data_IF_558635514163
#
_entry.id   IF_558635514163
#
_cell.length_a   1.000
_cell.length_b   1.000
_cell.length_c   1.000
_cell.angle_alpha   90.00
_cell.angle_beta   90.00
_cell.angle_gamma   90.00
#
_symmetry.space_group_name_H-M   'P 1'
#
loop_
_entity.id
_entity.type
_entity.pdbx_description
1 polymer ?
#
# COMPACT_ATOMS: atom_id res chain seq x y z
N UNK A 1 10.93 24.91 8.40
CA UNK A 1 10.36 24.48 7.65
C UNK A 1 9.95 23.64 7.78
N UNK A 2 9.61 23.41 8.02
CA UNK A 2 9.85 22.39 7.86
C UNK A 2 8.93 21.63 6.64
N UNK A 3 8.72 22.15 6.68
CA UNK A 3 7.70 21.53 5.65
C UNK A 3 9.03 21.25 4.35
N UNK A 4 9.67 21.92 4.42
CA UNK A 4 10.68 21.10 3.36
C UNK A 4 10.99 20.06 3.50
N UNK A 5 10.55 19.35 5.07
CA UNK A 5 10.86 18.26 5.49
C UNK A 5 10.22 17.26 4.56
N UNK A 6 9.35 17.72 3.68
CA UNK A 6 8.03 16.93 3.14
C UNK A 6 9.24 16.34 1.86
N UNK A 7 9.91 15.12 1.72
CA UNK A 7 10.42 14.19 0.54
C UNK A 7 9.25 13.92 -0.07
N UNK A 8 9.32 13.92 -1.53
CA UNK A 8 8.53 13.18 -2.76
C UNK A 8 9.04 12.05 -2.94
N UNK A 9 8.15 10.77 -2.61
CA UNK A 9 8.27 9.84 -3.27
C UNK A 9 8.28 9.10 -4.36
N UNK A 10 9.07 8.47 -5.24
CA UNK A 10 8.39 8.05 -6.68
C UNK A 10 8.22 6.61 -6.31
N UNK A 11 6.82 6.08 -7.01
CA UNK A 11 6.41 4.26 -7.59
C UNK A 11 6.02 4.29 -8.72
N UNK A 12 6.46 2.93 -8.91
CA UNK A 12 5.95 2.72 -10.07
C UNK A 12 5.29 1.10 -10.51
N UNK A 13 4.14 0.75 -11.72
CA UNK A 13 4.25 -0.70 -11.71
C UNK A 13 5.07 -1.30 -12.28
N UNK A 14 4.93 -2.38 -12.34
CA UNK A 14 6.52 -3.18 -13.30
C UNK A 14 6.91 -3.26 -14.27
N UNK A 15 5.71 -2.58 -15.34
CA UNK A 15 6.03 -2.34 -16.80
C UNK A 15 6.55 -0.85 -16.93
N UNK A 16 6.14 -0.29 -15.68
CA UNK A 16 6.64 1.41 -15.92
C UNK A 16 5.82 2.56 -16.71
N UNK A 17 4.58 1.83 -17.09
CA UNK A 17 3.82 2.64 -17.78
C UNK A 17 3.08 3.22 -16.81
N UNK A 18 2.22 3.08 -15.59
CA UNK A 18 2.04 3.99 -14.40
C UNK A 18 2.74 4.30 -13.58
N UNK A 19 3.28 5.33 -12.88
CA UNK A 19 3.94 6.41 -11.87
C UNK A 19 3.14 6.98 -11.52
N UNK A 20 3.59 7.25 -10.27
CA UNK A 20 2.98 7.88 -9.09
C UNK A 20 4.06 8.50 -7.98
N UNK A 21 3.49 9.63 -7.68
CA UNK A 21 4.40 10.06 -6.38
C UNK A 21 3.64 10.88 -5.34
N UNK A 22 4.08 10.58 -4.33
CA UNK A 22 3.68 10.29 -3.02
C UNK A 22 4.50 10.94 -1.88
N UNK A 23 4.03 11.96 -1.07
CA UNK A 23 4.53 12.35 0.18
C UNK A 23 5.20 11.46 1.31
N UNK A 24 6.75 11.67 1.40
CA UNK A 24 7.27 11.06 2.51
C UNK A 24 6.60 11.05 4.04
N UNK A 25 5.49 11.09 4.19
CA UNK A 25 4.80 11.40 5.37
C UNK A 25 3.39 10.75 5.59
N UNK A 26 3.55 9.57 5.24
CA UNK A 26 3.05 8.34 5.94
C UNK A 26 2.76 8.34 7.26
N UNK A 27 1.35 8.06 7.60
CA UNK A 27 1.27 7.85 8.90
C UNK A 27 0.68 6.87 9.94
N UNK A 28 0.81 5.68 8.95
CA UNK A 28 1.01 4.44 9.49
C UNK A 28 1.57 3.24 8.46
N UNK A 29 2.15 2.01 9.36
CA UNK A 29 2.26 0.93 8.06
C UNK A 29 1.69 -0.36 8.62
N UNK A 30 1.99 -0.88 8.22
CA UNK A 30 1.36 -2.74 8.84
C UNK A 30 1.89 -3.41 7.78
N UNK A 31 1.77 -5.32 7.85
CA UNK A 31 2.04 -6.20 7.76
C UNK A 31 0.58 -6.80 7.70
N UNK A 32 -0.53 -6.70 6.17
CA UNK A 32 -1.95 -6.93 6.62
C UNK A 32 -1.83 -8.50 5.82
N UNK A 33 -2.01 -9.70 7.06
CA UNK A 33 -2.31 -11.51 6.61
C UNK A 33 -3.62 -11.37 6.21
N UNK A 34 -4.55 -10.54 5.76
CA UNK A 34 -6.11 -10.85 5.80
C UNK A 34 -5.61 -11.69 4.35
N UNK A 35 -6.72 -12.78 4.07
CA UNK A 35 -7.08 -13.00 2.78
C UNK A 35 -7.63 -12.41 1.06
N UNK A 36 -8.26 -11.07 1.29
CA UNK A 36 -7.91 -10.66 0.38
C UNK A 36 -6.67 -10.08 0.10
N UNK A 37 -6.06 -9.55 1.25
CA UNK A 37 -4.65 -9.25 1.08
C UNK A 37 -3.45 -10.04 0.50
N UNK A 38 -3.87 -11.41 0.89
CA UNK A 38 -2.72 -12.38 0.46
C UNK A 38 -3.46 -12.72 -1.10
N UNK A 39 -4.44 -12.54 -1.44
CA UNK A 39 -5.35 -12.97 -3.09
C UNK A 39 -4.65 -11.97 -3.58
N UNK A 40 -4.73 -10.46 -3.17
CA UNK A 40 -4.44 -9.56 -4.27
C UNK A 40 -3.05 -9.23 -4.31
N UNK A 41 -1.96 -9.35 -3.74
CA UNK A 41 -1.02 -9.89 -3.85
C UNK A 41 0.15 -11.41 -4.39
N UNK A 42 -1.16 -11.87 -4.17
CA UNK A 42 -0.50 -13.48 -4.80
C UNK A 42 0.72 -13.78 -3.29
N UNK A 43 0.92 -13.49 -2.08
CA UNK A 43 1.84 -13.27 -1.49
C UNK A 43 1.32 -13.66 0.26
N UNK A 44 2.52 -14.19 0.73
CA UNK A 44 2.01 -14.24 2.42
C UNK A 44 1.06 -12.90 3.20
N UNK A 45 1.65 -11.65 2.85
CA UNK A 45 0.78 -10.33 3.40
C UNK A 45 1.08 -9.01 2.62
N UNK A 46 0.68 -8.37 3.05
CA UNK A 46 0.45 -6.92 2.19
C UNK A 46 1.19 -5.97 3.12
N UNK A 47 2.41 -5.57 2.81
CA UNK A 47 2.68 -4.48 3.30
C UNK A 47 2.36 -3.04 2.94
N UNK A 48 1.59 -2.28 3.69
CA UNK A 48 1.34 -1.10 2.94
C UNK A 48 1.53 0.42 4.13
N UNK A 49 1.67 1.09 3.46
CA UNK A 49 1.41 2.68 4.24
C UNK A 49 0.55 3.33 3.66
N UNK A 50 0.03 3.65 4.96
CA UNK A 50 -1.29 4.94 4.66
C UNK A 50 -0.76 6.62 5.18
N UNK A 51 -1.69 7.43 3.92
CA UNK A 51 -1.73 8.56 3.95
C UNK A 51 -2.64 8.83 3.47
N UNK A 52 -2.97 10.07 3.56
CA UNK A 52 -3.82 10.85 3.03
C UNK A 52 -4.57 11.05 1.84
N UNK A 53 -5.32 10.14 0.74
CA UNK A 53 -5.42 9.99 -1.03
C UNK A 53 -4.69 11.65 -1.23
N UNK A 54 -5.16 12.78 -1.00
CA UNK A 54 -4.91 13.73 -1.68
C UNK A 54 -3.18 14.28 -1.76
N UNK A 55 -2.82 13.38 -0.83
CA UNK A 55 -1.04 13.35 -0.98
C UNK A 55 -0.47 12.54 -2.01
N UNK A 56 -0.99 11.54 -2.72
CA UNK A 56 -0.77 10.51 -3.70
C UNK A 56 -0.58 11.46 -5.03
N UNK A 57 -0.20 11.34 -6.41
CA UNK A 57 -0.70 11.78 -7.32
C UNK A 57 -0.09 10.59 -8.79
N UNK A 58 -1.26 10.31 -9.38
CA UNK A 58 -0.35 9.42 -10.49
C UNK A 58 0.27 10.53 -11.40
N UNK A 59 1.18 10.33 -11.86
CA UNK A 59 2.03 11.29 -13.09
C UNK A 59 2.29 10.68 -14.10
N UNK A 60 1.85 9.58 -14.16
CA UNK A 60 2.05 8.88 -15.93
C UNK A 60 0.80 7.42 -15.71
N UNK A 61 0.30 7.60 -16.42
CA UNK A 61 -0.44 6.64 -16.92
C UNK A 61 -1.58 6.23 -16.32
N UNK A 62 -2.63 7.90 -16.44
CA UNK A 62 -3.50 7.72 -15.61
C UNK A 62 -4.49 7.07 -16.45
N UNK A 63 -4.48 6.86 -17.71
CA UNK A 63 -5.54 6.30 -18.80
C UNK A 63 -5.71 4.64 -18.39
N UNK A 64 -4.52 4.43 -18.08
CA UNK A 64 -4.23 2.92 -17.67
C UNK A 64 -4.57 2.03 -16.77
N UNK A 65 -5.45 2.73 -15.64
CA UNK A 65 -5.33 2.30 -14.59
C UNK A 65 -6.62 1.91 -14.32
N UNK A 66 -6.47 0.11 -13.57
CA UNK A 66 -7.09 -1.03 -13.17
C UNK A 66 -7.96 -0.54 -12.07
N UNK A 67 -9.17 -0.19 -12.03
CA UNK A 67 -9.64 0.45 -10.90
C UNK A 67 -10.66 -0.85 -10.10
N UNK A 68 -10.41 -1.69 -9.29
CA UNK A 68 -11.01 -2.84 -8.90
C UNK A 68 -12.01 -2.44 -7.54
N UNK A 69 -13.01 -2.29 -7.71
CA UNK A 69 -13.85 -1.94 -6.30
C UNK A 69 -14.99 -0.56 -6.88
N UNK A 70 -15.21 0.04 -5.72
CA UNK A 70 -16.11 1.33 -6.19
C UNK A 70 -14.79 2.75 -5.65
N UNK A 71 -15.48 4.09 -6.37
CA UNK A 71 -14.29 5.12 -6.36
C UNK A 71 -14.06 5.60 -4.77
N UNK A 72 -14.57 4.83 -3.71
CA UNK A 72 -14.21 5.44 -2.39
C UNK A 72 -13.34 4.28 -1.35
N UNK A 73 -13.62 2.63 -2.42
CA UNK A 73 -12.99 1.96 -1.68
C UNK A 73 -12.84 0.98 -2.63
N UNK A 74 -11.11 0.98 -3.22
CA UNK A 74 -11.16 -0.20 -4.37
C UNK A 74 -9.34 -0.66 -4.19
N UNK A 75 -9.47 -1.06 -5.22
CA UNK A 75 -8.04 -1.30 -5.42
C UNK A 75 -7.46 -0.96 -6.94
N UNK A 76 -6.25 0.00 -6.87
CA UNK A 76 -6.07 0.75 -8.17
C UNK A 76 -4.34 -0.43 -8.85
N UNK A 77 -4.66 -0.67 -9.93
CA UNK A 77 -3.45 -1.26 -10.52
C UNK A 77 -3.19 -0.93 -11.71
N UNK A 78 -2.18 -1.47 -12.40
CA UNK A 78 -1.93 -1.03 -13.60
C UNK A 78 -2.52 -2.12 -14.68
N UNK A 79 -3.35 -1.64 -15.39
CA UNK A 79 -4.15 -2.25 -16.23
C UNK A 79 -3.47 -2.95 -17.35
N UNK A 80 -1.83 -2.80 -17.50
CA UNK A 80 -1.13 -3.62 -18.55
C UNK A 80 -0.70 -4.53 -17.97
N UNK A 81 0.06 -4.24 -16.81
CA UNK A 81 0.92 -5.24 -15.96
C UNK A 81 0.27 -6.04 -14.78
N UNK A 82 -0.93 -5.48 -14.34
CA UNK A 82 -1.87 -5.71 -13.28
C UNK A 82 -1.48 -5.49 -11.79
N UNK A 83 0.03 -4.90 -11.80
CA UNK A 83 0.64 -4.30 -10.69
C UNK A 83 -0.43 -4.31 -9.59
N UNK A 84 -0.31 -3.94 -8.72
CA UNK A 84 -1.52 -3.35 -7.73
C UNK A 84 -0.57 -2.38 -6.93
N UNK A 85 -1.05 -0.92 -6.82
CA UNK A 85 0.02 -0.14 -6.86
C UNK A 85 -0.18 0.14 -5.42
N UNK A 86 -2.11 0.69 -5.21
CA UNK A 86 -2.51 1.00 -4.17
C UNK A 86 -3.77 0.83 -4.09
N UNK A 87 -4.54 1.02 -2.92
CA UNK A 87 -5.74 0.72 -2.61
C UNK A 87 -6.66 2.03 -1.77
N UNK A 88 -7.76 2.88 -2.39
CA UNK A 88 -8.29 3.56 -1.55
C UNK A 88 -9.04 3.24 -0.70
N UNK A 89 -9.02 3.84 0.18
CA UNK A 89 -10.07 3.22 2.00
C UNK A 89 -10.46 4.25 2.32
N UNK A 90 -12.05 4.08 3.74
CA UNK A 90 -11.45 4.77 4.68
C UNK A 90 -12.74 6.24 3.57
N UNK A 91 -13.54 5.55 3.08
CA UNK A 91 -14.69 6.13 2.21
C UNK A 91 -13.74 7.35 1.31
N UNK A 92 -12.94 6.78 0.92
CA UNK A 92 -11.89 7.46 -0.44
C UNK A 92 -10.82 8.48 0.58
N UNK A 93 -10.83 8.72 1.92
CA UNK A 93 -9.90 9.93 2.39
C UNK A 93 -8.38 9.40 2.45
N UNK A 94 -8.29 8.01 2.36
CA UNK A 94 -6.82 7.58 2.66
C UNK A 94 -6.67 6.31 1.28
N UNK A 95 -5.53 6.39 1.21
CA UNK A 95 -4.76 5.26 0.66
C UNK A 95 -3.87 4.82 1.03
N UNK A 96 -3.96 3.54 1.10
CA UNK A 96 -2.91 2.08 1.75
C UNK A 96 -1.87 1.91 -0.12
N UNK A 97 -0.24 2.57 0.56
CA UNK A 97 0.27 2.39 -1.01
C UNK A 97 0.85 0.88 -0.97
N UNK A 98 0.82 0.06 -1.84
CA UNK A 98 1.38 -1.22 -1.17
C UNK A 98 2.92 -0.79 -1.64
N UNK A 99 3.56 -1.48 -0.83
CA UNK A 99 4.90 -0.97 -0.16
C UNK A 99 6.20 -1.52 -1.08
N UNK A 100 5.70 -2.22 -1.94
CA UNK A 100 6.99 -3.04 -2.66
C UNK A 100 6.73 -2.09 -4.03
N UNK A 101 5.76 -1.13 -4.66
CA UNK A 101 5.86 -0.50 -5.67
C UNK A 101 6.66 0.71 -5.53
N UNK A 102 6.86 1.00 -4.37
CA UNK A 102 7.64 2.48 -3.78
C UNK A 102 9.35 2.39 -4.73
N UNK A 103 9.43 3.03 -5.39
CA UNK A 103 10.92 2.98 -6.36
C UNK A 103 11.95 3.73 -5.17
N UNK A 104 11.82 4.45 -4.42
CA UNK A 104 12.58 5.40 -3.13
C UNK A 104 11.59 4.97 -1.99
N UNK A 105 12.91 4.92 -0.74
CA UNK A 105 12.67 3.93 0.41
C UNK A 105 11.85 5.02 1.09
N UNK A 106 10.95 4.96 1.87
CA UNK A 106 10.32 5.74 2.35
C UNK A 106 10.58 5.71 4.19
N UNK A 107 10.61 6.72 4.34
CA UNK A 107 11.14 6.65 5.84
C UNK A 107 10.32 5.52 7.17
N UNK A 108 9.15 5.73 6.92
CA UNK A 108 8.39 4.71 7.77
C UNK A 108 8.54 3.43 7.25
N UNK A 109 8.52 2.40 8.32
CA UNK A 109 8.49 0.90 8.20
C UNK A 109 7.01 0.50 8.99
N UNK A 110 6.76 -0.74 8.54
CA UNK A 110 5.67 -1.49 8.67
C UNK A 110 6.31 -1.54 10.36
N UNK A 111 5.40 -1.90 11.53
CA UNK A 111 5.74 -1.80 12.80
C UNK A 111 4.61 -2.56 13.14
N UNK A 112 3.74 -3.60 12.46
CA UNK A 112 2.98 -4.29 13.22
C UNK A 112 2.73 -5.40 12.41
N UNK A 113 2.21 -6.54 12.31
CA UNK A 113 1.23 -7.57 11.14
C UNK A 113 -0.17 -7.04 12.15
N UNK A 114 -0.99 -6.75 11.27
CA UNK A 114 -2.27 -7.53 11.10
C UNK A 114 -3.07 -8.42 10.59
N UNK A 115 -4.25 -8.82 11.22
CA UNK A 115 -5.11 -9.92 10.65
C UNK A 115 -3.98 -11.35 10.68
N UNK A 116 -3.67 -11.22 11.75
CA UNK A 116 -2.61 -12.36 11.82
C UNK A 116 -3.62 -13.97 12.11
N UNK A 117 -4.99 -13.58 12.49
CA UNK A 117 -5.75 -14.84 12.48
C UNK A 117 -5.98 -14.85 11.09
N UNK A 118 -5.66 -14.58 10.15
CA UNK A 118 -5.97 -15.22 8.75
C UNK A 118 -4.61 -15.64 7.91
N UNK A 119 -3.88 -15.59 8.54
CA UNK A 119 -2.28 -15.99 8.35
C UNK A 119 -2.09 -17.32 7.21
N UNK A 120 -1.61 -16.95 6.38
CA UNK A 120 -1.25 -17.94 5.85
C UNK A 120 -0.61 -18.98 6.42
N UNK A 121 -0.96 -20.63 6.63
CA UNK A 121 -0.39 -21.22 7.16
C UNK A 121 0.79 -21.78 6.74
N UNK A 122 1.27 -22.06 5.85
CA UNK A 122 3.14 -22.27 5.10
C UNK A 122 3.54 -20.90 5.37
N UNK A 123 3.14 -19.66 6.38
CA UNK A 123 4.17 -18.72 6.11
C UNK A 123 4.60 -18.44 7.76
N UNK A 124 6.04 -18.13 8.43
CA UNK A 124 5.91 -18.30 9.45
C UNK A 124 6.79 -16.87 9.71
N UNK A 125 6.02 -15.56 10.99
CA UNK A 125 6.19 -14.60 11.56
C UNK A 125 7.83 -14.68 11.98
N UNK A 126 8.73 -14.43 11.85
CA UNK A 126 10.04 -14.63 12.37
C UNK A 126 10.65 -13.18 13.24
N UNK A 127 9.86 -11.82 12.88
CA UNK A 127 10.18 -11.14 13.38
C UNK A 127 9.79 -10.83 14.80
N UNK A 128 9.96 -9.23 15.59
CA UNK A 128 9.38 -9.44 17.04
C UNK A 128 8.10 -8.12 17.05
N UNK A 129 7.79 -7.54 15.62
CA UNK A 129 6.69 -6.98 15.64
C UNK A 129 5.59 -7.54 16.28
N UNK A 130 4.74 -6.49 17.04
CA UNK A 130 3.16 -6.67 17.65
C UNK A 130 2.55 -7.22 16.55
N UNK A 131 1.68 -8.56 17.12
CA UNK A 131 0.61 -9.42 15.91
C UNK A 131 -0.62 -9.27 16.64
N UNK A 132 -1.70 -8.69 15.76
CA UNK A 132 -3.16 -8.84 16.27
C UNK A 132 -3.97 -9.67 15.21
N UNK A 133 -4.74 -10.19 15.53
CA UNK A 133 -5.43 -10.81 15.09
C UNK A 133 -6.38 -10.69 13.97
N UNK A 134 -6.80 -9.29 14.29
CA UNK A 134 -7.52 -8.70 13.46
C UNK A 134 -7.04 -7.03 13.27
N UNK A 135 -7.42 -6.12 13.45
CA UNK A 135 -7.15 -4.33 13.23
C UNK A 135 -6.19 -4.57 14.58
N UNK A 136 -4.89 -3.13 14.65
CA UNK A 136 -4.64 -2.96 15.55
C UNK A 136 -5.30 -2.47 16.55
N UNK A 137 -4.91 -2.47 17.14
CA UNK A 137 -5.35 -1.53 19.05
C UNK A 137 -4.77 -0.59 19.74
#
# INVERSE_FOLDING_TARGET
MSSESNRVLAGECECGLVRYSVEDAFLYAANCHCSRCRAATGSAFKPFAGIERGKLEVTHGLESLLVFGAEDLNNTRCGACGSLLFSVVRDGAYVHVAMGSLVDAPSIRPTKHIFVGSKAPWFEITDDLPQFDEYAK
#
